data_IF_991427815633
#
_entry.id   IF_991427815633
#
_cell.length_a   1.000
_cell.length_b   1.000
_cell.length_c   1.000
_cell.angle_alpha   90.00
_cell.angle_beta   90.00
_cell.angle_gamma   90.00
#
_symmetry.space_group_name_H-M   'P 1'
#
loop_
_entity.id
_entity.type
_entity.pdbx_description
1 polymer ?
#
# COMPACT_ATOMS: atom_id res chain seq x y z
N UNK A 1 41.64 -3.97 2.70
CA UNK A 1 40.85 -3.54 4.00
C UNK A 1 40.32 -2.20 4.12
N UNK A 2 39.10 -2.11 4.15
CA UNK A 2 38.22 -0.87 3.92
C UNK A 2 38.63 -0.04 5.55
N UNK A 3 38.14 1.05 5.30
CA UNK A 3 38.79 2.05 6.51
C UNK A 3 37.30 2.39 7.77
N UNK A 4 37.66 2.11 9.17
CA UNK A 4 36.25 2.39 9.71
C UNK A 4 35.91 3.66 9.99
N UNK A 5 34.68 4.11 9.82
CA UNK A 5 33.92 5.49 10.11
C UNK A 5 32.95 4.88 11.12
N UNK A 6 33.28 5.08 12.11
CA UNK A 6 32.54 5.30 13.60
C UNK A 6 31.34 7.00 12.83
N UNK A 7 30.84 7.39 13.02
CA UNK A 7 30.26 8.50 14.12
C UNK A 7 28.59 8.44 14.45
N UNK A 8 28.59 8.06 15.70
CA UNK A 8 27.34 7.78 16.62
C UNK A 8 27.50 9.39 17.36
N UNK A 9 26.83 10.12 17.10
CA UNK A 9 26.47 11.74 17.73
C UNK A 9 25.45 12.07 16.93
N UNK A 10 24.52 12.70 18.07
CA UNK A 10 23.43 13.83 17.66
C UNK A 10 22.44 14.26 17.01
N UNK A 11 21.33 13.28 17.36
CA UNK A 11 20.16 13.90 16.50
C UNK A 11 19.18 14.59 17.91
N UNK A 12 19.60 15.80 17.84
CA UNK A 12 19.43 16.88 18.79
C UNK A 12 17.75 17.01 18.70
N UNK A 13 17.78 16.78 20.40
CA UNK A 13 16.12 17.24 20.80
C UNK A 13 15.75 18.62 20.55
N UNK A 14 15.47 19.25 19.42
CA UNK A 14 14.86 20.22 19.38
C UNK A 14 13.12 20.43 20.07
N UNK A 15 13.54 20.80 21.19
CA UNK A 15 12.58 21.09 21.89
C UNK A 15 11.28 22.15 21.10
N UNK A 16 10.16 21.61 20.82
CA UNK A 16 8.99 22.51 20.37
C UNK A 16 8.49 23.32 21.41
N UNK A 17 9.13 24.38 21.92
CA UNK A 17 8.08 25.19 22.95
C UNK A 17 6.63 25.23 22.77
N UNK A 18 5.42 25.29 23.41
CA UNK A 18 4.31 25.53 23.63
C UNK A 18 3.94 26.94 23.49
N UNK A 19 4.30 27.93 21.97
CA UNK A 19 3.44 29.12 21.67
C UNK A 19 2.26 29.23 22.35
N UNK A 20 1.55 29.73 23.63
CA UNK A 20 0.65 30.79 23.79
C UNK A 20 -0.72 29.93 24.14
N UNK A 21 -1.05 30.78 24.82
CA UNK A 21 -2.71 30.83 24.79
C UNK A 21 -4.08 30.52 23.85
N UNK A 22 -4.59 29.32 23.12
CA UNK A 22 -5.79 29.54 22.45
C UNK A 22 -7.09 29.85 22.93
N UNK A 23 -7.21 30.64 23.53
CA UNK A 23 -8.92 30.46 24.46
C UNK A 23 -9.69 31.39 23.38
N UNK A 24 -10.32 30.21 22.67
CA UNK A 24 -11.45 30.03 21.91
C UNK A 24 -12.41 28.79 22.56
N UNK A 25 -12.97 29.13 23.46
CA UNK A 25 -14.24 27.74 23.97
C UNK A 25 -15.03 27.92 22.56
N UNK A 26 -15.16 26.70 21.68
CA UNK A 26 -16.05 26.63 20.96
C UNK A 26 -17.21 25.82 22.04
N UNK A 27 -18.42 26.43 22.02
CA UNK A 27 -19.38 26.08 22.82
C UNK A 27 -20.05 24.38 22.47
N UNK A 28 -19.28 23.59 23.48
CA UNK A 28 -19.90 22.22 22.85
C UNK A 28 -21.28 22.30 23.02
N UNK A 29 -22.05 22.59 21.81
CA UNK A 29 -23.58 21.96 21.87
C UNK A 29 -23.32 20.50 21.59
N UNK A 30 -23.91 19.90 23.14
CA UNK A 30 -23.93 18.83 23.66
C UNK A 30 -24.99 18.53 22.95
N UNK A 31 -24.66 17.95 21.25
CA UNK A 31 -25.65 16.82 20.37
C UNK A 31 -25.77 15.57 21.76
N UNK A 32 -26.55 14.74 22.19
CA UNK A 32 -27.13 14.19 22.48
C UNK A 32 -27.02 13.14 21.32
N UNK A 33 -26.29 12.85 20.85
CA UNK A 33 -26.40 11.73 20.18
C UNK A 33 -27.17 10.63 21.26
N UNK A 34 -28.52 9.86 21.05
CA UNK A 34 -28.96 9.62 21.50
C UNK A 34 -27.86 7.87 21.25
N UNK A 35 -27.96 7.14 22.41
CA UNK A 35 -26.78 6.57 21.85
C UNK A 35 -27.76 4.84 22.16
N UNK A 36 -28.38 5.21 20.80
CA UNK A 36 -28.68 3.89 20.14
C UNK A 36 -27.94 2.68 19.96
N UNK A 37 -27.60 1.95 20.93
CA UNK A 37 -26.93 0.61 20.58
C UNK A 37 -27.19 0.01 19.32
N UNK A 38 -25.99 0.13 18.26
CA UNK A 38 -26.27 0.11 16.84
C UNK A 38 -26.17 -1.93 17.26
N UNK A 39 -27.46 -1.96 16.83
CA UNK A 39 -27.67 -3.61 16.72
C UNK A 39 -27.01 -3.98 15.44
N UNK A 40 -25.91 -5.07 15.22
CA UNK A 40 -25.86 -5.60 13.95
C UNK A 40 -26.95 -6.80 14.21
N UNK A 41 -28.11 -6.35 12.50
CA UNK A 41 -28.98 -7.19 12.17
C UNK A 41 -28.66 -7.48 11.11
N UNK A 42 -28.64 -9.27 10.72
CA UNK A 42 -28.06 -9.66 9.32
C UNK A 42 -29.77 -8.92 8.54
N UNK A 43 -29.44 -9.62 7.08
CA UNK A 43 -30.61 -9.45 6.62
C UNK A 43 -31.46 -10.75 5.99
N UNK A 44 -32.28 -11.01 6.28
CA UNK A 44 -33.15 -12.79 6.28
C UNK A 44 -32.33 -12.97 4.97
N UNK A 45 -32.45 -12.19 3.93
CA UNK A 45 -32.16 -12.70 2.54
C UNK A 45 -31.05 -12.35 2.06
N UNK A 46 -30.59 -13.47 1.36
CA UNK A 46 -29.04 -12.96 0.70
C UNK A 46 -28.98 -12.88 -0.84
N UNK A 47 -28.90 -12.28 -1.11
CA UNK A 47 -29.07 -12.22 -2.57
C UNK A 47 -27.03 -12.99 -3.18
N UNK A 48 -27.51 -14.01 -3.76
CA UNK A 48 -26.55 -14.79 -4.68
C UNK A 48 -26.37 -14.65 -6.30
N UNK A 49 -25.27 -14.74 -6.67
CA UNK A 49 -25.12 -14.55 -8.31
C UNK A 49 -24.84 -16.56 -8.37
N UNK A 50 -25.37 -17.49 -9.41
CA UNK A 50 -24.91 -18.28 -9.65
C UNK A 50 -23.85 -18.36 -10.77
N UNK A 51 -22.70 -18.55 -10.33
CA UNK A 51 -21.28 -18.29 -10.95
C UNK A 51 -21.12 -19.90 -11.74
N UNK A 52 -21.20 -20.19 -13.61
CA UNK A 52 -20.83 -21.04 -13.97
C UNK A 52 -20.23 -21.72 -13.69
N UNK A 53 -20.10 -23.01 -13.35
CA UNK A 53 -18.85 -23.74 -13.25
C UNK A 53 -18.11 -23.87 -14.68
N UNK A 54 -16.28 -24.24 -14.18
CA UNK A 54 -15.91 -24.19 -15.46
C UNK A 54 -16.20 -25.55 -16.38
N UNK A 55 -16.77 -26.64 -16.27
CA UNK A 55 -16.80 -27.91 -16.72
C UNK A 55 -18.33 -26.95 -17.47
N UNK A 56 -19.40 -26.20 -17.42
CA UNK A 56 -20.42 -25.90 -18.61
C UNK A 56 -20.10 -24.92 -19.08
N UNK A 57 -18.84 -24.09 -19.58
CA UNK A 57 -18.55 -22.81 -20.09
C UNK A 57 -17.96 -23.65 -21.12
N UNK A 58 -17.81 -23.44 -22.44
CA UNK A 58 -17.89 -24.02 -23.78
C UNK A 58 -16.53 -23.83 -24.39
N UNK A 59 -15.86 -24.22 -25.24
CA UNK A 59 -14.53 -24.34 -25.70
C UNK A 59 -14.23 -22.97 -26.26
N UNK A 60 -15.37 -21.89 -26.76
CA UNK A 60 -15.17 -21.00 -27.47
C UNK A 60 -15.53 -20.04 -26.32
N UNK A 61 -16.31 -19.98 -25.78
CA UNK A 61 -16.40 -19.07 -24.58
C UNK A 61 -14.89 -19.48 -23.78
N UNK A 62 -14.76 -20.07 -23.34
CA UNK A 62 -13.12 -20.57 -22.27
C UNK A 62 -12.04 -19.62 -23.52
N UNK A 63 -11.86 -19.82 -24.91
CA UNK A 63 -10.86 -19.34 -25.71
C UNK A 63 -11.21 -17.54 -25.50
N UNK A 64 -12.21 -16.78 -25.26
CA UNK A 64 -12.49 -15.80 -25.53
C UNK A 64 -12.67 -15.00 -24.00
N UNK A 65 -12.57 -15.54 -22.68
CA UNK A 65 -12.54 -15.47 -21.47
C UNK A 65 -11.55 -14.72 -20.99
N UNK A 66 -10.42 -16.00 -20.86
CA UNK A 66 -8.86 -15.91 -20.89
C UNK A 66 -8.17 -15.56 -21.56
N UNK A 67 -7.33 -14.66 -21.44
CA UNK A 67 -5.80 -14.61 -22.29
C UNK A 67 -5.11 -16.09 -22.35
N UNK A 68 -5.05 -16.70 -24.17
CA UNK A 68 -4.41 -17.80 -24.67
C UNK A 68 -3.04 -17.40 -24.43
N UNK A 69 -1.96 -18.69 -24.45
CA UNK A 69 -0.68 -19.18 -23.73
C UNK A 69 -0.33 -18.03 -24.99
N UNK A 70 -0.39 -17.22 -25.99
CA UNK A 70 0.39 -16.19 -26.59
C UNK A 70 0.23 -14.90 -26.33
N UNK A 71 -0.85 -14.33 -25.76
CA UNK A 71 -1.30 -13.35 -25.14
C UNK A 71 -0.83 -13.07 -23.60
N UNK A 72 -0.62 -14.00 -22.85
CA UNK A 72 0.15 -14.47 -21.93
C UNK A 72 1.27 -14.23 -22.06
N UNK A 73 2.46 -15.00 -22.64
CA UNK A 73 3.78 -14.94 -23.26
C UNK A 73 4.18 -13.52 -23.69
N UNK A 74 3.13 -12.23 -24.44
CA UNK A 74 3.12 -11.42 -24.45
C UNK A 74 3.09 -10.31 -23.47
N UNK A 75 1.93 -10.28 -22.35
CA UNK A 75 1.54 -9.91 -21.10
C UNK A 75 3.08 -9.85 -20.73
N UNK A 76 3.57 -10.72 -20.60
CA UNK A 76 4.65 -11.31 -19.84
C UNK A 76 6.18 -10.57 -19.94
N UNK A 77 6.13 -10.67 -21.52
CA UNK A 77 7.43 -10.16 -22.02
C UNK A 77 7.08 -8.73 -21.92
N UNK A 78 5.95 -7.69 -22.18
CA UNK A 78 5.87 -6.58 -21.98
C UNK A 78 5.98 -6.26 -20.21
N UNK A 79 6.08 -6.99 -19.44
CA UNK A 79 6.08 -6.37 -18.23
C UNK A 79 7.77 -6.63 -17.82
N UNK A 80 8.07 -7.73 -18.47
CA UNK A 80 9.63 -8.12 -18.27
C UNK A 80 10.67 -7.27 -18.73
N UNK A 81 10.20 -6.36 -19.72
CA UNK A 81 10.62 -4.94 -20.59
C UNK A 81 10.57 -3.76 -19.95
N UNK A 82 9.35 -3.74 -19.72
CA UNK A 82 9.23 -2.56 -18.43
C UNK A 82 10.14 -2.42 -17.33
N UNK A 83 10.31 -3.57 -16.61
CA UNK A 83 11.51 -3.66 -15.57
C UNK A 83 12.32 -3.62 -15.57
N UNK A 84 12.95 -4.33 -17.50
CA UNK A 84 14.36 -3.63 -18.07
C UNK A 84 14.69 -2.35 -18.01
N UNK A 85 13.58 -1.45 -18.32
CA UNK A 85 14.46 0.15 -19.13
C UNK A 85 14.20 0.76 -17.63
N UNK A 86 13.52 0.14 -16.41
CA UNK A 86 13.71 0.92 -15.47
C UNK A 86 15.20 0.81 -14.53
N UNK A 87 15.28 -0.23 -14.72
CA UNK A 87 16.57 -1.43 -14.45
C UNK A 87 17.86 -0.45 -14.65
N UNK A 88 17.66 -0.18 -15.86
CA UNK A 88 18.66 0.77 -17.15
C UNK A 88 18.74 1.97 -16.62
N UNK A 89 17.60 2.62 -16.10
CA UNK A 89 17.40 4.16 -16.34
C UNK A 89 16.50 4.92 -16.94
N UNK A 90 16.19 4.21 -17.88
CA UNK A 90 15.46 4.88 -19.04
C UNK A 90 14.22 5.01 -18.46
N UNK A 91 13.92 6.34 -18.90
CA UNK A 91 12.47 7.06 -18.88
C UNK A 91 11.34 5.96 -19.13
N UNK A 92 10.43 5.45 -18.12
CA UNK A 92 9.17 4.80 -18.55
C UNK A 92 7.71 6.02 -18.94
N UNK A 93 7.74 5.51 -20.55
CA UNK A 93 6.74 6.30 -21.19
C UNK A 93 5.42 6.05 -21.28
N UNK A 94 4.84 6.43 -20.13
CA UNK A 94 3.36 5.17 -20.10
C UNK A 94 2.27 5.47 -21.42
N UNK A 95 2.61 6.80 -22.28
CA UNK A 95 1.77 6.98 -23.30
C UNK A 95 2.21 5.45 -24.49
N UNK A 96 3.10 5.04 -24.48
CA UNK A 96 3.59 4.14 -25.06
C UNK A 96 3.34 2.72 -24.62
N UNK A 97 2.35 2.59 -23.34
CA UNK A 97 1.98 1.57 -23.10
C UNK A 97 2.77 0.60 -21.97
N UNK A 98 3.94 1.24 -21.60
CA UNK A 98 4.79 1.00 -20.42
C UNK A 98 4.00 1.66 -18.86
N UNK A 99 4.25 0.53 -18.28
CA UNK A 99 3.50 0.97 -16.72
C UNK A 99 4.29 0.56 -15.65
N UNK A 100 4.75 1.27 -14.27
CA UNK A 100 5.54 0.43 -13.79
C UNK A 100 4.44 0.18 -12.63
N UNK A 101 3.30 0.66 -12.60
CA UNK A 101 1.95 0.53 -11.60
C UNK A 101 2.07 -0.94 -11.27
N UNK A 102 2.22 -1.72 -10.39
CA UNK A 102 2.08 -3.02 -9.50
C UNK A 102 2.79 -3.76 -10.00
N UNK A 103 3.95 -3.08 -10.55
CA UNK A 103 5.65 -3.90 -11.17
C UNK A 103 6.26 -3.40 -9.73
N UNK A 104 6.17 -2.51 -9.15
CA UNK A 104 7.37 -1.61 -8.39
C UNK A 104 7.77 -2.76 -7.31
N UNK A 105 7.21 -3.81 -6.97
CA UNK A 105 7.47 -4.86 -5.92
C UNK A 105 8.42 -6.15 -6.64
N UNK A 106 8.58 -6.00 -8.50
CA UNK A 106 9.20 -7.21 -9.17
C UNK A 106 10.61 -6.29 -9.43
N UNK A 107 10.57 -5.09 -9.11
CA UNK A 107 12.14 -4.61 -9.48
C UNK A 107 12.94 -5.36 -8.29
N UNK A 108 14.39 -5.08 -8.59
CA UNK A 108 15.13 -5.81 -7.64
C UNK A 108 15.00 -5.01 -6.52
N UNK A 109 15.05 -3.48 -6.76
CA UNK A 109 15.44 -2.60 -5.60
C UNK A 109 13.86 -2.96 -4.45
N UNK A 110 12.81 -3.07 -4.93
CA UNK A 110 11.36 -3.19 -4.63
C UNK A 110 11.04 -4.48 -4.03
N UNK A 111 11.61 -5.48 -4.83
CA UNK A 111 11.85 -6.81 -4.34
C UNK A 111 12.54 -7.49 -2.89
N UNK A 112 13.62 -6.34 -2.70
CA UNK A 112 14.40 -6.24 -1.61
C UNK A 112 14.32 -5.55 -0.66
N UNK A 113 13.02 -4.74 -1.00
CA UNK A 113 13.05 -3.31 0.34
C UNK A 113 11.59 -4.13 0.77
N UNK A 114 10.98 -4.96 -0.05
CA UNK A 114 9.63 -5.62 0.84
C UNK A 114 9.88 -6.25 2.06
N UNK A 115 10.83 -7.48 1.22
CA UNK A 115 11.73 -8.28 1.82
C UNK A 115 12.38 -8.55 2.94
N UNK A 116 13.15 -6.93 3.25
CA UNK A 116 14.05 -6.47 4.17
C UNK A 116 13.00 -5.88 5.43
N UNK A 117 11.90 -5.05 4.69
CA UNK A 117 10.98 -4.63 6.24
C UNK A 117 10.27 -6.10 6.43
N UNK A 118 9.90 -6.91 6.01
CA UNK A 118 8.80 -7.84 6.20
C UNK A 118 9.68 -8.78 7.44
N UNK A 119 11.17 -8.84 7.06
CA UNK A 119 12.28 -9.52 8.10
C UNK A 119 12.20 -9.03 9.49
N UNK A 120 12.60 -7.28 9.31
CA UNK A 120 12.61 -6.74 10.08
C UNK A 120 11.23 -6.65 11.40
N UNK A 121 10.34 -6.82 10.25
CA UNK A 121 8.96 -6.62 11.30
C UNK A 121 8.75 -7.75 12.18
N UNK A 122 8.89 -9.31 11.42
CA UNK A 122 9.12 -10.31 11.91
C UNK A 122 10.09 -10.51 13.10
N UNK A 123 11.13 -9.90 12.81
CA UNK A 123 12.26 -9.96 14.14
C UNK A 123 11.76 -9.30 15.31
N UNK A 124 11.28 -7.74 14.83
CA UNK A 124 10.64 -6.47 15.83
C UNK A 124 9.93 -7.65 17.24
N UNK A 125 8.46 -8.10 16.18
CA UNK A 125 7.62 -8.95 16.77
C UNK A 125 8.18 -9.95 17.70
N UNK A 126 8.94 -10.65 16.90
CA UNK A 126 9.53 -12.13 17.71
C UNK A 126 10.63 -11.78 19.11
N UNK A 127 11.80 -10.75 19.03
CA UNK A 127 12.25 -9.92 20.41
C UNK A 127 10.99 -9.45 21.17
N UNK A 128 10.06 -9.21 20.99
CA UNK A 128 8.71 -8.97 21.45
C UNK A 128 8.14 -9.48 22.22
N UNK A 129 8.08 -10.56 21.96
CA UNK A 129 7.01 -12.11 22.48
C UNK A 129 7.91 -12.75 23.23
N UNK A 130 9.72 -12.51 23.14
CA UNK A 130 10.55 -13.09 23.77
C UNK A 130 10.73 -12.74 25.36
N UNK A 131 11.01 -11.17 25.41
CA UNK A 131 11.17 -10.39 26.42
C UNK A 131 9.48 -10.72 26.95
N UNK A 132 8.15 -11.04 26.56
CA UNK A 132 7.07 -10.82 27.11
C UNK A 132 6.59 -12.28 27.77
N UNK A 133 7.55 -13.49 26.96
CA UNK A 133 7.58 -14.51 27.86
C UNK A 133 8.31 -14.83 28.89
N UNK A 134 9.72 -14.37 28.91
CA UNK A 134 10.38 -14.40 29.78
C UNK A 134 9.96 -13.61 31.20
N UNK A 135 9.39 -12.39 30.88
CA UNK A 135 8.96 -11.74 31.93
C UNK A 135 7.50 -12.03 32.42
N UNK A 136 6.84 -12.79 31.67
CA UNK A 136 5.21 -13.85 32.03
C UNK A 136 4.44 -12.20 31.94
N UNK A 137 4.56 -11.58 30.78
CA UNK A 137 3.78 -10.03 30.19
C UNK A 137 2.85 -10.66 29.79
N UNK A 138 1.57 -10.29 29.85
CA UNK A 138 0.07 -10.67 29.17
C UNK A 138 -0.25 -9.44 28.39
N UNK A 139 0.52 -8.83 27.48
CA UNK A 139 0.06 -7.48 27.19
C UNK A 139 -0.06 -7.50 25.60
N UNK A 140 -0.91 -7.48 24.18
CA UNK A 140 -0.78 -7.65 23.30
C UNK A 140 -0.54 -6.39 22.13
N UNK A 141 -0.89 -5.25 23.25
CA UNK A 141 -0.05 -3.76 22.91
C UNK A 141 1.04 -3.52 22.23
N UNK A 142 1.82 -4.14 23.13
CA UNK A 142 3.44 -4.39 22.93
C UNK A 142 3.59 -4.45 21.61
N UNK A 143 3.30 -5.57 21.01
CA UNK A 143 3.46 -6.32 20.13
C UNK A 143 3.02 -5.72 19.15
N UNK A 144 1.96 -4.72 18.96
CA UNK A 144 0.62 -4.00 17.82
C UNK A 144 2.47 -3.01 18.50
N UNK A 145 2.65 -2.47 19.01
CA UNK A 145 3.21 -1.02 19.17
C UNK A 145 4.99 -1.28 18.21
N UNK A 146 5.54 -2.32 18.83
CA UNK A 146 6.49 -2.95 18.04
C UNK A 146 6.67 -2.98 16.40
N UNK A 147 5.18 -3.71 16.19
CA UNK A 147 5.45 -3.99 14.61
C UNK A 147 4.39 -2.44 14.14
N UNK A 148 4.37 -1.61 14.72
CA UNK A 148 3.58 0.16 14.53
C UNK A 148 4.52 0.65 13.00
N UNK A 149 5.90 1.13 13.47
CA UNK A 149 7.06 1.49 12.73
C UNK A 149 7.05 0.84 11.32
N UNK A 150 6.94 -0.59 11.24
CA UNK A 150 6.92 -1.29 10.05
C UNK A 150 6.24 -1.18 9.21
N UNK A 151 4.66 -0.96 9.70
CA UNK A 151 3.68 -0.75 9.09
C UNK A 151 3.77 0.71 8.83
N UNK A 152 3.57 1.34 8.90
CA UNK A 152 4.38 3.23 9.10
C UNK A 152 5.33 3.29 7.58
N UNK A 153 6.18 1.98 7.48
CA UNK A 153 7.40 2.22 6.07
C UNK A 153 6.81 1.89 5.18
N UNK A 154 5.42 0.96 5.38
CA UNK A 154 4.67 0.62 3.86
C UNK A 154 3.31 1.77 3.76
N UNK A 155 2.89 1.99 4.62
CA UNK A 155 2.03 3.42 4.59
C UNK A 155 2.09 4.93 3.73
N UNK A 156 3.77 5.37 4.00
CA UNK A 156 3.98 6.65 3.60
C UNK A 156 4.39 6.26 1.92
N UNK A 157 4.93 5.28 1.39
CA UNK A 157 5.20 4.87 0.27
C UNK A 157 3.41 4.82 -0.92
N UNK A 158 2.63 4.00 0.42
CA UNK A 158 1.48 3.83 -0.38
C UNK A 158 0.72 5.38 -1.00
N UNK A 159 1.08 5.82 0.21
CA UNK A 159 0.03 7.22 0.24
C UNK A 159 0.81 7.96 -0.96
N UNK A 160 1.79 8.10 -1.12
CA UNK A 160 2.58 9.29 -2.19
C UNK A 160 2.42 8.35 -3.98
N UNK A 161 1.94 7.30 -3.76
CA UNK A 161 2.00 6.48 -5.05
C UNK A 161 0.44 6.58 -5.65
N UNK A 162 -0.40 6.51 -4.57
CA UNK A 162 -1.92 7.22 -4.46
C UNK A 162 -2.23 8.32 -4.99
N UNK A 163 -1.10 9.48 -4.25
CA UNK A 163 -1.56 10.80 -4.85
C UNK A 163 -0.68 11.43 -6.20
N UNK A 164 0.40 10.22 -6.36
CA UNK A 164 0.97 10.35 -7.55
C UNK A 164 0.20 10.24 -8.94
N UNK A 165 -0.85 8.60 -8.91
CA UNK A 165 -1.56 8.14 -9.44
C UNK A 165 -3.49 9.32 -9.69
N UNK A 166 -3.72 9.78 -8.61
CA UNK A 166 -4.78 10.97 -8.61
C UNK A 166 -4.11 11.93 -9.88
N UNK A 167 -3.08 12.19 -9.11
CA UNK A 167 -2.65 13.40 -10.26
C UNK A 167 -2.18 12.92 -11.40
N UNK A 168 -1.80 12.39 -11.96
CA UNK A 168 -1.69 11.11 -13.31
C UNK A 168 -3.59 11.33 -14.03
N UNK A 169 -4.43 10.36 -13.11
CA UNK A 169 -5.82 10.40 -14.22
C UNK A 169 -6.18 12.14 -14.00
N UNK A 170 -6.48 13.01 -13.18
CA UNK A 170 -6.61 14.38 -13.12
C UNK A 170 -6.13 14.80 -14.22
N UNK A 171 -4.73 15.32 -14.80
CA UNK A 171 -4.01 15.67 -16.11
C UNK A 171 -5.00 15.00 -17.18
N UNK A 172 -4.61 13.64 -17.01
CA UNK A 172 -5.23 13.18 -18.19
C UNK A 172 -6.52 13.12 -18.95
N UNK A 173 -7.80 13.63 -17.46
CA UNK A 173 -8.81 14.10 -17.98
C UNK A 173 -9.11 15.23 -18.44
N UNK A 174 -8.06 16.14 -18.21
CA UNK A 174 -8.33 17.85 -18.07
C UNK A 174 -7.64 18.11 -19.91
N UNK A 175 -6.95 17.04 -20.43
CA UNK A 175 -5.95 16.74 -21.83
C UNK A 175 -7.52 16.07 -22.86
N UNK A 176 -8.30 15.37 -22.09
CA UNK A 176 -9.31 14.93 -23.18
C UNK A 176 -10.17 16.01 -22.87
N UNK A 177 -10.68 16.79 -22.02
CA UNK A 177 -11.71 17.68 -22.16
C UNK A 177 -11.48 18.87 -23.11
N UNK A 178 -9.98 19.30 -23.30
CA UNK A 178 -9.55 20.38 -24.15
C UNK A 178 -9.62 19.76 -25.07
N UNK A 179 -9.04 18.43 -25.35
CA UNK A 179 -8.86 18.01 -27.09
C UNK A 179 -10.44 17.89 -27.54
N UNK A 180 -11.38 17.96 -26.57
CA UNK A 180 -13.04 17.56 -27.03
C UNK A 180 -14.05 18.76 -27.71
N UNK A 181 -13.35 19.67 -27.04
CA UNK A 181 -13.78 21.56 -27.53
C UNK A 181 -13.07 22.20 -27.98
N UNK A 182 -12.15 21.54 -29.06
CA UNK A 182 -12.00 21.95 -30.44
C UNK A 182 -11.80 20.94 -31.68
#
# INVERSE_FOLDING_TARGET
MPPHAGNENGFDEVALEPTGPFNAQPEKQKLFLTNRRKVVQFKDTVTYREILPLSEISDEEMAEVWYNEDEYAEIKNHVTDTIKRVTDGDSVDECNGYCMRGLEGRTKFGARRRKNNKAKALDSVWTTQVKMWKKRIDNPLLIAAAYKPHSTNAKYPAIAVAHDDEMFVQQFIRERQSAATR
#
